data_IF_136437007369
#
_entry.id   IF_136437007369
#
_cell.length_a   1.000
_cell.length_b   1.000
_cell.length_c   1.000
_cell.angle_alpha   90.00
_cell.angle_beta   90.00
_cell.angle_gamma   90.00
#
_symmetry.space_group_name_H-M   'P 1'
#
loop_
_entity.id
_entity.type
_entity.pdbx_description
1 polymer ?
#
# COMPACT_ATOMS: atom_id res chain seq x y z
N UNK A 1 -25.90 4.15 27.67
CA UNK A 1 -24.88 5.14 26.82
C UNK A 1 -24.59 4.24 26.24
N UNK A 2 -24.25 4.34 25.09
CA UNK A 2 -23.66 4.01 23.84
C UNK A 2 -23.04 5.21 23.89
N UNK A 3 -21.80 4.76 24.19
CA UNK A 3 -20.77 6.03 23.78
C UNK A 3 -20.33 6.57 22.36
N UNK A 4 -20.23 7.81 22.23
CA UNK A 4 -19.89 8.22 20.77
C UNK A 4 -18.37 7.92 20.67
N UNK A 5 -17.62 6.75 20.19
CA UNK A 5 -16.64 6.73 19.42
C UNK A 5 -16.10 8.24 18.77
N UNK A 6 -15.39 8.62 19.21
CA UNK A 6 -14.88 10.12 18.34
C UNK A 6 -14.18 10.00 17.31
N UNK A 7 -15.01 9.95 16.08
CA UNK A 7 -14.54 10.12 15.12
C UNK A 7 -12.82 10.57 14.79
N UNK A 8 -12.16 9.30 14.86
CA UNK A 8 -10.36 10.28 14.61
C UNK A 8 -10.18 10.77 13.32
N UNK A 9 -9.63 12.27 13.59
CA UNK A 9 -9.24 13.04 12.73
C UNK A 9 -8.48 12.23 11.96
N UNK A 10 -8.75 12.45 10.61
CA UNK A 10 -7.89 12.53 9.41
C UNK A 10 -6.20 12.27 9.60
N UNK A 11 -5.58 11.48 9.58
CA UNK A 11 -4.13 12.01 9.58
C UNK A 11 -3.61 12.60 8.78
N UNK A 12 -2.39 13.17 8.98
CA UNK A 12 -1.74 14.39 8.28
C UNK A 12 -1.04 13.82 6.75
N UNK A 13 -1.14 13.91 5.61
CA UNK A 13 -0.62 13.59 4.48
C UNK A 13 0.74 12.98 4.47
N UNK A 14 0.86 12.17 3.99
CA UNK A 14 2.15 11.66 3.65
C UNK A 14 2.61 11.53 2.13
N UNK A 15 3.32 11.82 1.76
CA UNK A 15 3.55 11.80 -0.03
C UNK A 15 4.81 10.85 -0.03
N UNK A 16 4.87 9.92 -0.84
CA UNK A 16 6.14 9.66 -1.30
C UNK A 16 6.19 9.09 -3.05
N UNK A 17 7.37 9.13 -3.66
CA UNK A 17 7.61 9.40 -4.90
C UNK A 17 6.46 9.62 -5.67
N UNK A 18 5.51 11.10 -5.59
CA UNK A 18 4.50 11.78 -6.12
C UNK A 18 3.32 10.91 -5.49
N UNK A 19 3.12 10.29 -4.96
CA UNK A 19 1.98 8.67 -4.96
C UNK A 19 1.50 9.61 -3.35
N UNK A 20 0.04 9.33 -3.11
CA UNK A 20 -0.55 9.63 -1.80
C UNK A 20 -0.39 8.43 -0.96
N UNK A 21 -0.02 8.54 0.24
CA UNK A 21 0.33 6.87 0.90
C UNK A 21 -0.65 7.32 1.98
N UNK A 22 -0.87 7.87 2.66
CA UNK A 22 -1.61 8.71 3.96
C UNK A 22 -2.26 9.77 3.47
N UNK A 23 -3.67 10.23 4.08
CA UNK A 23 -3.81 11.42 3.99
C UNK A 23 -5.72 11.31 4.00
N UNK A 24 -6.59 12.38 3.41
CA UNK A 24 -7.52 12.12 3.79
C UNK A 24 -8.63 12.39 2.06
N UNK A 25 -9.89 12.75 2.48
CA UNK A 25 -10.12 13.22 1.01
C UNK A 25 -9.97 13.74 -0.61
N UNK A 26 -9.31 14.91 0.56
CA UNK A 26 -8.93 15.95 -0.45
C UNK A 26 -7.60 15.76 -0.73
N UNK A 27 -6.90 14.63 0.19
CA UNK A 27 -5.63 14.08 -0.59
C UNK A 27 -6.22 13.45 -1.96
N UNK A 28 -6.68 12.54 -1.49
CA UNK A 28 -7.00 11.35 -3.00
C UNK A 28 -7.52 12.19 -3.85
N UNK A 29 -8.52 13.02 -4.13
CA UNK A 29 -8.82 14.25 -5.35
C UNK A 29 -7.71 14.54 -5.70
N UNK A 30 -6.96 15.55 -4.91
CA UNK A 30 -5.52 15.97 -5.32
C UNK A 30 -4.66 15.53 -6.26
N UNK A 31 -4.94 13.40 -5.62
CA UNK A 31 -3.64 12.44 -6.14
C UNK A 31 -4.70 11.86 -7.56
N UNK A 32 -5.85 13.12 -7.69
CA UNK A 32 -6.33 11.80 -9.09
C UNK A 32 -7.58 10.92 -8.81
N UNK A 33 -7.73 10.01 -7.50
CA UNK A 33 -8.18 8.84 -7.19
C UNK A 33 -9.62 9.40 -6.89
N UNK A 34 -10.72 9.92 -7.87
CA UNK A 34 -11.67 10.13 -8.05
C UNK A 34 -12.59 9.03 -8.30
N UNK A 35 -12.39 7.79 -8.64
CA UNK A 35 -13.66 6.63 -9.10
C UNK A 35 -13.63 5.88 -7.85
N UNK A 36 -14.61 6.58 -6.76
CA UNK A 36 -14.97 5.95 -5.50
C UNK A 36 -16.22 5.35 -5.40
N UNK A 37 -15.74 3.54 -4.95
CA UNK A 37 -16.86 2.93 -4.38
C UNK A 37 -16.74 2.75 -3.23
N UNK A 38 -18.34 2.47 -2.75
CA UNK A 38 -18.32 2.20 -1.04
C UNK A 38 -18.71 0.73 -0.83
N UNK A 39 -17.68 0.10 -0.25
CA UNK A 39 -17.30 -1.38 0.24
C UNK A 39 -17.74 -1.37 1.66
N UNK A 40 -18.39 -2.31 2.09
CA UNK A 40 -19.10 -2.54 3.20
C UNK A 40 -18.93 -1.15 4.24
N UNK A 41 -18.01 -0.82 5.30
CA UNK A 41 -17.21 0.37 6.08
C UNK A 41 -16.35 1.20 5.77
N UNK A 42 -16.01 1.15 4.48
CA UNK A 42 -14.53 1.81 3.86
C UNK A 42 -15.35 2.32 2.46
N UNK A 43 -14.65 3.75 1.90
CA UNK A 43 -14.88 3.88 0.43
C UNK A 43 -13.27 3.82 -0.30
N UNK A 44 -13.39 2.42 -1.28
CA UNK A 44 -12.15 2.47 -2.16
C UNK A 44 -12.20 3.55 -3.39
N UNK A 45 -11.06 4.40 -3.14
CA UNK A 45 -11.05 4.98 -4.45
C UNK A 45 -10.28 4.82 -4.99
N UNK A 46 -10.24 4.62 -6.84
CA UNK A 46 -9.46 4.06 -7.86
C UNK A 46 -8.55 5.28 -8.70
N UNK A 47 -7.72 4.99 -9.29
CA UNK A 47 -6.57 5.58 -10.16
C UNK A 47 -5.97 4.22 -11.40
N UNK A 48 -6.21 4.60 -12.25
CA UNK A 48 -5.46 3.77 -13.19
C UNK A 48 -4.43 4.69 -14.19
N UNK A 49 -2.97 4.16 -14.72
CA UNK A 49 -1.92 4.69 -14.97
C UNK A 49 -1.20 5.34 -13.97
N UNK A 50 -0.91 4.45 -13.46
CA UNK A 50 0.21 5.02 -12.21
C UNK A 50 1.43 4.12 -12.42
N UNK A 51 2.32 5.32 -12.09
CA UNK A 51 4.14 4.52 -12.25
C UNK A 51 4.76 4.98 -11.11
N UNK A 52 5.43 3.78 -10.44
CA UNK A 52 6.37 4.03 -9.25
C UNK A 52 7.62 3.71 -9.76
N UNK A 53 8.38 4.95 -9.59
CA UNK A 53 9.68 5.10 -9.96
C UNK A 53 10.18 4.45 -11.27
N UNK A 54 9.34 5.15 -12.13
CA UNK A 54 9.33 4.09 -13.43
C UNK A 54 8.90 3.18 -14.15
N UNK A 55 7.87 2.09 -13.39
CA UNK A 55 7.61 0.65 -13.47
C UNK A 55 5.85 1.31 -13.53
N UNK A 56 5.58 0.18 -14.68
CA UNK A 56 4.14 0.78 -14.80
C UNK A 56 3.55 0.34 -16.36
N UNK A 57 2.05 0.62 -16.61
CA UNK A 57 1.38 1.18 -15.62
C UNK A 57 0.51 0.08 -14.79
N UNK A 58 0.13 1.01 -13.91
CA UNK A 58 -0.41 0.09 -12.20
C UNK A 58 -1.88 0.62 -12.12
N UNK A 59 -2.83 0.04 -11.73
CA UNK A 59 -4.08 0.30 -10.94
C UNK A 59 -3.18 0.65 -9.63
N UNK A 60 -4.41 1.79 -9.26
CA UNK A 60 -4.37 1.94 -7.81
C UNK A 60 -5.38 1.77 -6.93
N UNK A 61 -5.74 1.54 -5.99
CA UNK A 61 -6.37 2.14 -4.91
C UNK A 61 -6.07 2.57 -3.44
N UNK A 62 -7.14 3.60 -3.11
CA UNK A 62 -6.76 4.27 -1.59
C UNK A 62 -8.27 3.51 -0.96
N UNK A 63 -7.88 2.61 0.17
CA UNK A 63 -9.07 2.56 1.06
C UNK A 63 -9.00 3.67 2.38
N UNK A 64 -10.07 4.74 2.15
CA UNK A 64 -10.89 5.65 3.05
C UNK A 64 -11.87 4.56 4.23
N UNK A 65 -11.17 4.83 5.46
CA UNK A 65 -11.88 4.16 6.63
C UNK A 65 -13.49 4.52 6.55
N UNK A 66 -14.20 4.12 7.27
CA UNK A 66 -15.46 4.81 7.25
C UNK A 66 -16.18 4.93 6.23
N UNK A 67 -18.01 4.80 5.72
CA UNK A 67 -18.30 4.54 4.93
C UNK A 67 -18.82 6.04 4.10
N UNK A 68 -18.43 7.07 4.62
CA UNK A 68 -17.88 8.57 4.58
C UNK A 68 -16.89 8.93 4.03
N UNK A 69 -16.06 7.90 3.91
CA UNK A 69 -14.07 8.53 3.98
C UNK A 69 -13.67 9.23 5.07
N UNK A 70 -14.45 9.34 6.29
CA UNK A 70 -13.76 9.82 7.42
C UNK A 70 -12.70 9.28 7.93
N UNK A 71 -11.66 9.49 8.78
CA UNK A 71 -10.90 8.74 9.43
C UNK A 71 -9.61 8.54 7.70
N UNK A 72 -9.52 9.30 7.00
CA UNK A 72 -8.93 8.75 5.61
C UNK A 72 -8.12 7.99 5.29
N UNK A 73 -7.05 7.51 4.60
CA UNK A 73 -6.66 6.53 4.37
C UNK A 73 -4.95 6.15 4.69
N UNK A 74 -4.72 5.05 5.05
CA UNK A 74 -3.23 4.90 5.46
C UNK A 74 -2.16 3.46 4.17
N UNK A 75 -2.50 3.62 3.39
CA UNK A 75 -2.27 2.88 2.20
C UNK A 75 -2.47 2.93 0.95
N UNK A 76 -1.46 3.30 0.47
CA UNK A 76 -1.69 3.05 -1.43
C UNK A 76 -1.52 1.82 -1.48
N UNK A 77 -2.18 0.95 -2.47
CA UNK A 77 -2.14 -0.25 -2.67
C UNK A 77 -2.00 -0.62 -4.25
N UNK A 78 -0.98 -0.55 -4.71
CA UNK A 78 -0.87 -0.89 -6.61
C UNK A 78 -0.86 -2.60 -6.74
N UNK A 79 -1.45 -2.36 -8.17
CA UNK A 79 -1.15 -3.88 -9.36
C UNK A 79 -1.32 -3.85 -10.43
N UNK A 80 -0.85 -4.47 -11.34
CA UNK A 80 -0.95 -4.68 -12.27
C UNK A 80 -2.22 -5.38 -12.98
N UNK A 81 -3.29 -5.04 -14.47
CA UNK A 81 -4.11 -5.75 -14.29
C UNK A 81 -3.95 -7.38 -15.33
N UNK A 82 -2.94 -7.21 -15.39
CA UNK A 82 -2.57 -8.75 -16.40
C UNK A 82 -1.02 -9.46 -16.33
N UNK A 83 -0.16 -8.34 -15.40
CA UNK A 83 1.24 -9.31 -15.39
C UNK A 83 1.22 -8.88 -14.16
N UNK A 84 2.00 -10.10 -13.40
CA UNK A 84 1.87 -10.18 -12.36
C UNK A 84 3.07 -9.75 -11.96
N UNK A 85 3.93 -10.44 -12.91
CA UNK A 85 5.71 -10.19 -12.74
C UNK A 85 6.23 -8.63 -12.53
N UNK A 86 5.47 -7.47 -13.35
CA UNK A 86 5.24 -6.05 -13.03
C UNK A 86 5.95 -5.88 -11.68
N UNK A 87 5.23 -6.18 -10.57
CA UNK A 87 5.08 -6.15 -9.15
C UNK A 87 6.19 -6.71 -8.91
N UNK A 88 6.68 -7.69 -9.03
CA UNK A 88 8.33 -8.52 -9.11
C UNK A 88 9.64 -7.31 -8.96
N UNK A 89 9.38 -6.33 -10.43
CA UNK A 89 10.06 -5.30 -11.29
C UNK A 89 10.68 -4.69 -9.98
N UNK A 90 9.39 -4.20 -9.13
CA UNK A 90 9.65 -3.23 -8.32
C UNK A 90 10.47 -3.84 -6.59
N UNK A 91 10.30 -4.88 -6.46
CA UNK A 91 11.22 -5.60 -5.51
C UNK A 91 12.68 -5.85 -5.97
N UNK A 92 13.13 -5.70 -7.01
CA UNK A 92 14.24 -5.88 -7.29
C UNK A 92 14.70 -4.13 -7.42
N UNK A 93 13.98 -3.56 -7.69
CA UNK A 93 14.28 -2.05 -7.74
C UNK A 93 14.83 -1.38 -6.10
N UNK A 94 13.76 -2.31 -5.72
CA UNK A 94 13.78 -1.64 -3.80
C UNK A 94 15.12 -2.57 -3.39
N UNK A 95 15.31 -3.65 -3.46
CA UNK A 95 16.98 -4.30 -3.05
C UNK A 95 18.07 -3.54 -3.93
N UNK A 96 17.69 -3.02 -5.26
CA UNK A 96 19.04 -2.24 -5.97
C UNK A 96 19.42 -0.87 -5.06
N UNK A 97 18.24 -0.53 -4.36
CA UNK A 97 18.11 0.53 -3.28
C UNK A 97 18.77 0.68 -1.89
N UNK A 98 19.16 -0.26 -1.99
CA UNK A 98 19.58 -0.39 -0.29
C UNK A 98 18.49 -0.56 0.59
N UNK A 99 17.27 -1.54 0.35
CA UNK A 99 15.67 -1.53 1.37
C UNK A 99 16.13 -2.92 1.94
N UNK A 100 16.17 -3.39 2.75
CA UNK A 100 16.35 -5.03 3.34
C UNK A 100 15.02 -5.58 3.49
N UNK A 101 15.02 -6.41 3.10
CA UNK A 101 13.94 -8.09 2.67
C UNK A 101 13.56 -8.62 4.09
N UNK A 102 12.28 -8.66 4.08
CA UNK A 102 11.62 -9.55 5.05
C UNK A 102 10.48 -10.38 4.08
N UNK A 103 10.98 -11.82 4.28
CA UNK A 103 10.04 -12.47 3.96
C UNK A 103 9.03 -13.33 5.28
N UNK A 104 8.05 -13.53 4.62
CA UNK A 104 7.01 -13.41 5.93
C UNK A 104 6.71 -15.33 5.79
N UNK A 105 6.93 -15.74 5.22
CA UNK A 105 7.07 -17.61 4.74
C UNK A 105 7.98 -18.16 3.87
N UNK A 106 8.60 -19.70 4.25
CA UNK A 106 9.89 -20.00 3.38
C UNK A 106 8.99 -20.09 2.18
N UNK A 107 7.64 -20.03 1.81
CA UNK A 107 7.16 -20.64 0.26
C UNK A 107 6.49 -19.67 -0.43
N UNK A 108 6.08 -19.65 -1.73
CA UNK A 108 5.27 -18.80 -2.50
C UNK A 108 3.13 -19.29 -2.56
N UNK A 109 3.57 -20.21 -1.58
CA UNK A 109 2.13 -21.16 -1.46
C UNK A 109 1.42 -20.26 -0.19
N UNK A 110 1.67 -19.87 0.75
CA UNK A 110 0.63 -19.42 2.04
C UNK A 110 -0.01 -18.05 2.10
N UNK A 111 0.21 -17.04 1.14
CA UNK A 111 -0.07 -15.93 0.93
C UNK A 111 0.64 -15.24 1.53
N UNK A 112 1.86 -15.41 1.77
CA UNK A 112 3.30 -14.69 2.03
C UNK A 112 3.96 -13.91 1.00
N UNK A 113 4.25 -12.81 1.81
CA UNK A 113 4.76 -11.55 1.49
C UNK A 113 6.45 -11.02 1.21
N UNK A 114 6.70 -10.06 0.58
CA UNK A 114 8.05 -9.47 0.73
C UNK A 114 8.07 -8.11 1.38
N UNK A 115 8.20 -8.13 2.98
CA UNK A 115 8.03 -7.01 3.05
C UNK A 115 9.73 -5.98 3.07
N UNK A 116 9.84 -5.15 2.70
CA UNK A 116 10.88 -3.82 2.21
C UNK A 116 10.59 -2.87 3.18
N UNK A 117 12.15 -2.66 4.23
CA UNK A 117 12.19 -1.58 4.85
C UNK A 117 13.66 -0.94 4.69
N UNK A 118 13.62 0.45 5.18
CA UNK A 118 14.94 0.96 5.52
C UNK A 118 15.50 1.84 6.42
N UNK A 119 15.94 1.83 7.01
CA UNK A 119 16.51 3.16 8.10
C UNK A 119 15.62 4.26 7.35
N UNK A 120 15.48 5.44 8.54
CA UNK A 120 14.77 6.53 7.57
C UNK A 120 13.95 6.90 7.01
N UNK A 121 13.28 6.21 5.97
CA UNK A 121 12.63 6.11 5.09
C UNK A 121 11.15 6.00 6.01
N UNK A 122 10.29 7.17 5.19
CA UNK A 122 8.70 6.98 6.06
C UNK A 122 8.07 6.41 5.75
N UNK A 123 8.12 5.39 4.76
CA UNK A 123 7.55 4.23 4.04
C UNK A 123 8.18 2.81 4.35
N UNK A 124 7.23 1.73 3.97
CA UNK A 124 7.45 0.14 3.89
C UNK A 124 7.11 -0.06 2.50
N UNK A 125 7.43 -1.40 1.97
CA UNK A 125 6.56 -1.80 1.16
C UNK A 125 6.30 -3.68 1.44
N UNK A 126 5.66 -3.92 1.12
CA UNK A 126 4.09 -5.17 0.79
C UNK A 126 4.03 -5.63 -0.13
N UNK A 127 4.87 -6.84 -0.78
CA UNK A 127 4.63 -7.13 -2.03
C UNK A 127 4.20 -8.76 -1.70
N UNK A 128 2.85 -9.10 -2.15
CA UNK A 128 2.51 -10.59 -2.25
C UNK A 128 3.34 -11.22 -3.19
N UNK A 129 2.99 -12.30 -2.68
CA UNK A 129 4.61 -13.25 -3.42
C UNK A 129 4.03 -14.49 -3.73
N UNK A 130 2.51 -14.64 -3.17
CA UNK A 130 1.66 -15.44 -3.36
C UNK A 130 1.32 -16.25 -4.78
N UNK A 131 1.99 -17.65 -5.33
CA UNK A 131 1.37 -17.60 -6.94
C UNK A 131 0.35 -17.74 -6.95
N UNK A 132 -0.76 -17.72 -6.21
CA UNK A 132 -2.11 -18.43 -6.22
C UNK A 132 -3.29 -17.00 -6.28
N UNK A 133 -2.80 -16.04 -6.07
CA UNK A 133 -3.45 -14.77 -5.83
C UNK A 133 -2.81 -13.47 -6.50
N UNK A 134 -3.48 -12.27 -7.05
CA UNK A 134 -3.29 -11.28 -7.43
C UNK A 134 -2.25 -10.67 -7.00
N UNK A 135 -0.79 -10.81 -7.52
CA UNK A 135 0.25 -9.70 -6.61
C UNK A 135 0.29 -8.25 -6.40
N UNK A 136 0.26 -7.80 -5.54
CA UNK A 136 0.01 -6.48 -5.23
C UNK A 136 1.09 -5.93 -4.53
N UNK A 137 1.60 -4.41 -4.77
CA UNK A 137 2.31 -3.80 -4.00
C UNK A 137 1.64 -2.74 -2.98
N UNK A 138 2.01 -2.94 -1.71
CA UNK A 138 1.45 -1.95 -0.49
C UNK A 138 2.39 -1.19 -0.26
N UNK A 139 1.97 0.49 -0.24
CA UNK A 139 3.24 1.22 0.25
C UNK A 139 2.27 1.86 1.29
N UNK A 140 3.11 1.33 2.74
CA UNK A 140 2.58 2.14 3.63
C UNK A 140 3.23 3.28 4.72
N UNK A 141 2.78 3.61 5.56
CA UNK A 141 4.19 4.54 6.53
C UNK A 141 4.86 3.65 7.55
N UNK A 142 5.81 4.16 7.67
CA UNK A 142 7.17 3.56 8.44
C UNK A 142 6.73 3.71 10.00
N UNK A 143 6.65 3.04 10.84
CA UNK A 143 6.71 3.30 11.83
C UNK A 143 7.42 2.69 13.30
N UNK A 144 8.35 2.20 12.47
CA UNK A 144 9.61 1.48 13.19
C UNK A 144 9.30 0.15 13.80
N UNK A 145 7.93 -0.50 13.44
CA UNK A 145 7.38 -1.69 13.80
C UNK A 145 8.36 -2.95 13.14
N UNK A 146 8.75 -3.95 14.05
CA UNK A 146 9.20 -5.22 13.74
C UNK A 146 8.44 -5.76 12.79
N UNK A 147 9.39 -6.40 12.06
CA UNK A 147 8.59 -7.33 10.92
C UNK A 147 7.97 -8.55 10.65
N UNK A 148 8.61 -9.26 12.02
CA UNK A 148 8.11 -10.06 12.67
C UNK A 148 9.40 -11.09 12.82
N UNK A 149 9.21 -12.50 12.24
CA UNK A 149 9.93 -14.16 12.00
C UNK A 149 10.54 -13.49 10.24
N UNK A 150 11.94 -13.17 9.93
CA UNK A 150 11.73 -12.79 8.50
C UNK A 150 12.42 -14.35 8.01
N UNK A 151 11.79 -14.96 7.23
CA UNK A 151 12.83 -16.28 6.51
C UNK A 151 13.80 -15.57 5.67
N UNK A 152 15.10 -16.45 5.92
CA UNK A 152 16.00 -16.07 4.98
C UNK A 152 15.78 -17.66 4.42
N UNK A 153 16.16 -17.24 2.89
CA UNK A 153 16.60 -18.86 1.92
C UNK A 153 17.75 -18.46 2.01
#
# INVERSE_FOLDING_TARGET
>A
MLGYEARQKPPQPLWYARLPIRGDWATARDAGFTRCVRITRTVRCRRENLSFAGIGPFNGALDLRHPDGGGGFHQLTLWHPGDQKMVGSVGRLLKAGGWSLCRTGPTEFRGDQEIYTRPGAPVRFSIDISYWGKRRLRILPEHGQPTGHCWST
#
